data_IF_616192223528
#
_entry.id   IF_616192223528
#
_cell.length_a   1.000
_cell.length_b   1.000
_cell.length_c   1.000
_cell.angle_alpha   90.00
_cell.angle_beta   90.00
_cell.angle_gamma   90.00
#
_symmetry.space_group_name_H-M   'P 1'
#
loop_
_entity.id
_entity.type
_entity.pdbx_description
1 polymer ?
#
# COMPACT_ATOMS: atom_id res chain seq x y z
N UNK A 1 23.38 18.19 -4.75
CA UNK A 1 22.71 17.69 -6.03
C UNK A 1 20.95 17.82 -6.22
N UNK A 2 20.56 19.13 -6.98
CA UNK A 2 19.47 19.63 -7.28
C UNK A 2 18.41 18.24 -7.43
N UNK A 3 17.50 18.28 -6.41
CA UNK A 3 16.93 16.91 -6.72
C UNK A 3 15.90 16.76 -7.77
N UNK A 4 16.20 16.64 -8.63
CA UNK A 4 14.97 16.28 -10.00
C UNK A 4 14.21 16.15 -9.32
N UNK A 5 12.31 17.01 -9.71
CA UNK A 5 11.30 16.27 -9.68
C UNK A 5 10.71 15.47 -10.18
N UNK A 6 10.36 14.19 -9.46
CA UNK A 6 9.66 13.05 -10.08
C UNK A 6 8.08 13.36 -10.49
N UNK A 7 7.63 12.71 -11.29
CA UNK A 7 6.22 12.64 -11.46
C UNK A 7 5.51 11.60 -10.93
N UNK A 8 4.13 12.03 -9.80
CA UNK A 8 3.41 11.34 -8.66
C UNK A 8 2.66 10.24 -9.47
N UNK A 9 3.02 9.11 -9.60
CA UNK A 9 2.34 7.77 -9.80
C UNK A 9 0.72 7.97 -9.69
N UNK A 10 0.50 8.68 -8.78
CA UNK A 10 -1.11 8.92 -9.02
C UNK A 10 -1.67 10.08 -9.83
N UNK A 11 -1.10 11.51 -9.41
CA UNK A 11 -1.70 12.77 -10.11
C UNK A 11 -0.67 12.79 -11.62
N UNK A 12 0.41 12.38 -11.42
CA UNK A 12 1.08 12.55 -13.22
C UNK A 12 2.05 14.04 -12.64
N UNK A 13 1.94 14.89 -11.64
CA UNK A 13 2.33 16.10 -11.53
C UNK A 13 3.52 15.46 -10.74
N UNK A 14 4.78 16.98 -11.03
CA UNK A 14 6.32 16.85 -10.50
C UNK A 14 6.47 17.11 -9.28
N UNK A 15 6.79 16.27 -8.32
CA UNK A 15 6.79 16.42 -6.89
C UNK A 15 8.18 16.20 -6.79
N UNK A 16 8.48 17.18 -5.65
CA UNK A 16 9.89 16.68 -4.77
C UNK A 16 10.20 15.03 -4.59
N UNK A 17 11.51 14.56 -4.98
CA UNK A 17 12.12 13.61 -4.71
C UNK A 17 11.58 12.73 -3.79
N UNK A 18 11.73 13.38 -2.36
CA UNK A 18 11.39 13.07 -1.27
C UNK A 18 10.31 12.73 -0.37
N UNK A 19 9.30 13.24 -1.07
CA UNK A 19 7.84 13.46 -0.90
C UNK A 19 7.64 11.81 -0.75
N UNK A 20 7.37 11.82 0.68
CA UNK A 20 6.45 10.78 1.54
C UNK A 20 4.84 10.81 1.26
N UNK A 21 4.13 12.12 1.23
CA UNK A 21 2.97 12.45 0.71
C UNK A 21 3.12 13.79 -0.66
N UNK A 22 2.14 13.45 -1.48
CA UNK A 22 1.86 14.32 -2.41
C UNK A 22 1.75 15.33 -2.06
N UNK A 23 2.53 16.86 -2.18
CA UNK A 23 1.78 18.15 -1.88
C UNK A 23 0.70 18.33 -2.61
N UNK A 24 0.22 17.48 -3.99
CA UNK A 24 -0.78 18.11 -4.72
C UNK A 24 -1.97 17.28 -5.06
N UNK A 25 -2.25 15.89 -4.32
CA UNK A 25 -2.98 15.35 -4.73
C UNK A 25 -3.53 14.49 -3.23
N UNK A 26 -2.22 14.83 -1.98
CA UNK A 26 -2.42 14.33 -0.72
C UNK A 26 -1.99 12.33 -0.42
N UNK A 27 -2.26 12.03 -2.03
CA UNK A 27 -1.59 10.23 -1.84
C UNK A 27 -0.56 10.49 -1.26
N UNK A 28 -0.25 9.10 -0.05
CA UNK A 28 0.81 8.54 0.39
C UNK A 28 1.67 7.60 -0.55
N UNK A 29 3.06 7.40 -0.58
CA UNK A 29 3.94 6.78 -1.43
C UNK A 29 3.79 7.10 -3.02
N UNK A 30 3.73 8.61 -2.88
CA UNK A 30 3.55 8.85 -4.55
C UNK A 30 4.97 8.54 -5.56
N UNK A 31 5.95 7.80 -5.09
CA UNK A 31 6.99 7.80 -5.84
C UNK A 31 7.52 6.34 -5.50
N UNK A 32 8.23 5.76 -6.60
CA UNK A 32 8.98 4.85 -6.35
C UNK A 32 8.06 3.67 -6.86
N UNK A 33 8.75 2.38 -6.76
CA UNK A 33 7.65 1.49 -7.23
C UNK A 33 7.18 0.32 -5.95
N UNK A 34 6.11 0.22 -6.38
CA UNK A 34 4.85 -0.50 -4.94
C UNK A 34 6.52 -1.79 -4.62
N UNK A 35 5.89 -2.23 -3.28
CA UNK A 35 7.00 -3.10 -2.64
C UNK A 35 5.66 -4.40 -2.08
N UNK A 36 6.26 -5.52 -2.07
CA UNK A 36 5.68 -6.61 -1.66
C UNK A 36 5.53 -6.27 0.27
N UNK A 37 4.48 -6.29 0.43
CA UNK A 37 4.09 -6.59 2.02
C UNK A 37 5.18 -7.33 2.88
N UNK A 38 5.18 -8.52 2.35
CA UNK A 38 6.23 -9.85 2.91
C UNK A 38 7.38 -9.64 2.79
N UNK A 39 8.11 -9.92 1.42
CA UNK A 39 9.89 -9.86 1.08
C UNK A 39 10.29 -8.06 0.42
N UNK A 40 9.76 -7.17 0.49
CA UNK A 40 9.97 -6.04 -0.18
C UNK A 40 10.56 -5.42 -1.05
N UNK A 41 10.76 -6.80 -2.50
CA UNK A 41 10.84 -6.80 -3.64
C UNK A 41 9.90 -6.00 -4.17
N UNK A 42 10.38 -5.31 -5.45
CA UNK A 42 9.34 -4.12 -6.30
C UNK A 42 8.26 -5.44 -6.60
N UNK A 43 6.91 -4.78 -7.16
CA UNK A 43 6.12 -5.27 -7.34
C UNK A 43 5.34 -4.60 -8.53
N UNK A 44 4.78 -5.27 -9.85
CA UNK A 44 4.30 -4.41 -10.97
C UNK A 44 2.77 -4.44 -10.59
N UNK A 45 2.21 -3.54 -11.18
CA UNK A 45 0.64 -3.30 -11.56
C UNK A 45 0.40 -5.31 -12.11
N UNK A 46 -0.79 -5.57 -12.53
CA UNK A 46 -1.10 -6.57 -12.69
C UNK A 46 -0.49 -8.24 -12.68
N UNK A 47 0.77 -7.86 -11.59
CA UNK A 47 0.84 -9.25 -10.85
C UNK A 47 0.13 -9.73 -9.97
N UNK A 48 -0.33 -10.97 -10.07
CA UNK A 48 -1.56 -11.99 -9.56
C UNK A 48 -0.56 -12.73 -7.87
N UNK A 49 0.80 -12.61 -8.07
CA UNK A 49 1.83 -13.38 -7.46
C UNK A 49 2.85 -12.25 -6.90
N UNK A 50 3.61 -12.21 -5.88
CA UNK A 50 5.12 -11.70 -6.07
C UNK A 50 6.33 -12.34 -6.59
N UNK A 51 6.78 -12.47 -7.40
CA UNK A 51 7.69 -13.04 -8.45
C UNK A 51 8.72 -13.60 -7.44
N UNK A 52 9.03 -13.40 -6.14
CA UNK A 52 9.77 -13.55 -5.18
C UNK A 52 9.62 -14.54 -4.15
N UNK A 53 8.79 -14.24 -3.28
CA UNK A 53 8.17 -14.77 -2.50
C UNK A 53 6.27 -15.23 -2.35
N UNK A 54 6.03 -15.32 -4.25
CA UNK A 54 4.72 -16.02 -3.85
C UNK A 54 3.66 -15.79 -3.43
N UNK A 55 3.56 -14.82 -2.28
CA UNK A 55 2.39 -13.86 -1.50
C UNK A 55 1.29 -13.68 -3.04
N UNK A 56 0.28 -13.89 -2.88
CA UNK A 56 -1.03 -13.10 -3.63
C UNK A 56 -0.70 -11.30 -3.29
N UNK A 57 -0.77 -10.91 -4.69
CA UNK A 57 -1.12 -9.27 -4.42
C UNK A 57 -2.59 -8.94 -4.92
N UNK A 58 -3.61 -9.89 -5.11
CA UNK A 58 -4.66 -9.80 -5.15
C UNK A 58 -5.56 -9.59 -3.65
N UNK A 59 -6.40 -8.68 -3.24
CA UNK A 59 -6.85 -8.69 -1.71
C UNK A 59 -7.86 -8.05 -1.92
N UNK A 60 -8.77 -8.67 -0.69
CA UNK A 60 -10.35 -7.97 -1.08
C UNK A 60 -10.23 -6.23 -0.19
N UNK A 61 -10.76 -5.59 -0.68
CA UNK A 61 -10.95 -3.88 -0.38
C UNK A 61 -11.45 -3.88 1.14
N UNK A 62 -11.25 -3.55 2.32
CA UNK A 62 -11.91 -3.61 3.48
C UNK A 62 -12.63 -2.21 3.59
N UNK A 63 -12.58 -1.49 2.81
CA UNK A 63 -13.84 -0.62 2.57
C UNK A 63 -15.11 -1.09 1.38
N UNK A 64 -14.74 -1.47 0.54
CA UNK A 64 -16.05 -1.60 -0.46
C UNK A 64 -16.28 -3.35 -0.30
N UNK A 65 -15.20 -4.18 -0.22
CA UNK A 65 -15.59 -5.49 -0.50
C UNK A 65 -14.97 -6.02 -1.77
N UNK A 66 -14.50 -5.03 -2.98
CA UNK A 66 -13.89 -5.70 -4.53
C UNK A 66 -12.56 -5.97 -4.22
N UNK A 67 -12.54 -7.08 -4.81
CA UNK A 67 -10.88 -7.66 -5.27
C UNK A 67 -10.31 -6.59 -5.80
N UNK A 68 -9.11 -6.25 -5.34
CA UNK A 68 -8.15 -4.95 -6.35
C UNK A 68 -6.58 -5.03 -5.82
N UNK A 69 -5.58 -4.93 -6.37
CA UNK A 69 -4.53 -4.86 -6.39
C UNK A 69 -3.90 -4.38 -5.04
N UNK A 70 -2.80 -5.19 -4.72
CA UNK A 70 -2.31 -4.55 -3.37
C UNK A 70 -1.04 -3.48 -3.85
N UNK A 71 -1.78 -2.28 -3.62
CA UNK A 71 -1.87 -1.35 -3.53
C UNK A 71 -1.64 -0.23 -2.08
N UNK A 72 -1.67 1.41 -2.09
CA UNK A 72 -2.19 2.17 -0.78
C UNK A 72 -3.33 2.35 -1.12
N UNK A 73 -3.76 2.17 -2.30
CA UNK A 73 -5.23 2.54 -2.57
C UNK A 73 -5.97 1.89 -3.64
N UNK A 74 -7.28 1.25 -3.20
CA UNK A 74 -8.05 0.77 -3.95
C UNK A 74 -8.54 1.40 -5.09
N UNK A 75 -8.95 0.25 -6.48
CA UNK A 75 -8.57 0.49 -7.31
C UNK A 75 -10.26 1.05 -8.06
N UNK A 76 -11.10 0.34 -7.22
CA UNK A 76 -12.84 0.65 -6.82
C UNK A 76 -13.20 1.65 -6.80
N UNK A 77 -12.27 2.40 -5.18
CA UNK A 77 -13.04 3.05 -4.39
C UNK A 77 -12.11 3.84 -4.22
N UNK A 78 -11.19 4.29 -4.41
CA UNK A 78 -9.94 4.92 -4.18
C UNK A 78 -9.87 5.17 -2.28
N UNK A 79 -10.16 4.22 -1.66
CA UNK A 79 -10.01 4.36 -0.26
C UNK A 79 -8.71 3.41 0.40
N UNK A 80 -8.11 4.12 1.27
CA UNK A 80 -6.43 3.43 1.95
C UNK A 80 -6.96 1.94 1.85
N UNK A 81 -6.19 0.88 1.62
CA UNK A 81 -5.64 -0.26 1.70
C UNK A 81 -5.03 -0.72 2.85
N UNK A 82 -5.57 -0.61 4.13
CA UNK A 82 -5.85 -0.34 5.33
C UNK A 82 -6.29 -1.23 6.43
N UNK A 83 -5.73 -1.95 7.51
CA UNK A 83 -6.89 -2.20 8.49
C UNK A 83 -6.41 -1.99 9.71
N UNK A 84 -6.90 -1.73 10.49
CA UNK A 84 -6.66 -0.71 12.24
C UNK A 84 -6.79 -2.63 13.24
N UNK A 85 -5.89 -2.38 13.73
CA UNK A 85 -5.79 -3.68 14.56
C UNK A 85 -6.78 -3.37 16.06
N UNK A 86 -7.70 -4.65 16.20
CA UNK A 86 -8.81 -4.52 16.65
C UNK A 86 -8.37 -4.70 18.10
N UNK A 87 -7.24 -5.11 18.54
CA UNK A 87 -6.67 -5.05 19.76
C UNK A 87 -6.80 -3.69 20.12
N UNK A 88 -6.92 -3.45 21.79
CA UNK A 88 -7.32 -2.21 22.11
C UNK A 88 -6.26 -1.23 22.43
N UNK A 89 -4.74 -2.08 23.19
CA UNK A 89 -3.92 -2.10 23.61
C UNK A 89 -2.57 -1.83 21.86
N UNK A 90 -3.28 -2.28 20.84
CA UNK A 90 -2.48 -1.80 19.89
C UNK A 90 -2.51 -1.00 18.62
N UNK A 91 -3.78 -0.81 18.06
CA UNK A 91 -4.48 0.02 17.42
C UNK A 91 -3.58 0.52 16.10
N UNK A 92 -2.80 -0.25 15.56
CA UNK A 92 -1.59 -0.12 14.41
C UNK A 92 -2.29 -0.40 13.41
N UNK A 93 -2.07 0.39 12.42
CA UNK A 93 -2.65 0.44 10.78
C UNK A 93 -2.03 -0.50 10.33
N UNK A 94 -1.79 -1.01 9.45
CA UNK A 94 -1.21 -1.82 8.35
C UNK A 94 -2.10 -2.43 7.36
N UNK A 95 -1.64 -2.92 6.30
CA UNK A 95 -1.68 -3.68 5.14
C UNK A 95 -2.74 -4.88 5.37
N UNK A 96 -4.32 -4.90 4.93
CA UNK A 96 -4.84 -6.29 4.78
C UNK A 96 -4.46 -7.86 4.15
N UNK A 97 -3.50 -7.98 4.31
CA UNK A 97 -2.61 -8.86 3.90
C UNK A 97 -2.08 -10.33 5.18
N UNK A 98 -1.58 -9.73 5.88
CA UNK A 98 -1.75 -10.71 6.91
C UNK A 98 -2.66 -11.21 8.07
N UNK A 99 -2.79 -12.02 8.45
CA UNK A 99 -4.10 -12.67 9.19
C UNK A 99 -3.88 -12.16 10.49
N UNK A 100 -2.40 -12.11 10.78
CA UNK A 100 -2.04 -11.56 12.43
C UNK A 100 -1.66 -9.86 12.24
N UNK A 101 -1.50 -9.18 13.42
CA UNK A 101 -0.85 -8.14 13.20
C UNK A 101 0.70 -8.34 13.46
N UNK A 102 1.23 -7.42 12.68
CA UNK A 102 2.55 -7.09 12.44
C UNK A 102 3.31 -6.66 13.47
N UNK A 103 2.82 -6.00 14.58
CA UNK A 103 3.06 -5.29 15.48
C UNK A 103 2.81 -5.94 17.03
N UNK A 104 1.76 -6.71 17.24
CA UNK A 104 1.03 -7.46 18.74
C UNK A 104 1.02 -9.36 18.22
N UNK A 105 1.07 -9.30 17.36
CA UNK A 105 0.54 -10.88 16.68
C UNK A 105 -0.57 -11.30 16.94
N UNK A 106 -1.47 -10.26 17.66
CA UNK A 106 -2.91 -10.86 17.37
C UNK A 106 -3.88 -10.92 16.15
N UNK A 107 -4.65 -11.77 15.83
CA UNK A 107 -5.25 -11.86 14.62
C UNK A 107 -5.92 -10.73 14.62
N UNK A 108 -5.93 -10.45 12.85
CA UNK A 108 -7.07 -8.76 12.54
C UNK A 108 -8.45 -9.44 12.19
N UNK A 109 -8.85 -10.76 12.57
CA UNK A 109 -9.95 -10.68 12.38
C UNK A 109 -10.62 -11.85 13.55
#
# INVERSE_FOLDING_TARGET
>A
MPGYKHPCNYCGKLIPPDSNVCPLCGKVNPLGPLRCPKCRNPIQKDWKKCSNCGISLEIACPKCGETTFFGDYCEHCDARLVVVCPNPKCKTDQPPVAEKCIKCGKPLK
#
